data_IF_505647274990
#
_entry.id   IF_505647274990
#
_cell.length_a   1.000
_cell.length_b   1.000
_cell.length_c   1.000
_cell.angle_alpha   90.00
_cell.angle_beta   90.00
_cell.angle_gamma   90.00
#
_symmetry.space_group_name_H-M   'P 1'
#
loop_
_entity.id
_entity.type
_entity.pdbx_description
1 polymer ?
#
# COMPACT_ATOMS: atom_id res chain seq x y z
N UNK A 1 -8.32 -3.98 9.68
CA UNK A 1 -7.32 -5.26 8.27
C UNK A 1 -7.89 -6.53 8.76
N UNK A 2 -8.30 -7.38 7.77
CA UNK A 2 -8.96 -8.10 7.88
C UNK A 2 -7.43 -9.36 7.97
N UNK A 3 -7.17 -10.02 9.02
CA UNK A 3 -6.11 -11.36 8.92
C UNK A 3 -6.20 -12.18 8.15
N UNK A 4 -5.27 -12.55 7.48
CA UNK A 4 -5.34 -13.44 6.44
C UNK A 4 -5.19 -14.91 6.85
N UNK A 5 -5.75 -15.84 5.92
CA UNK A 5 -5.80 -17.50 6.96
C UNK A 5 -4.90 -18.18 6.51
N UNK A 6 -3.70 -17.22 5.53
CA UNK A 6 -2.61 -17.95 5.45
C UNK A 6 -0.94 -17.77 6.24
N UNK A 7 -0.75 -18.96 6.21
CA UNK A 7 0.54 -18.95 7.30
C UNK A 7 1.53 -18.54 6.30
N UNK A 8 2.68 -18.53 7.47
CA UNK A 8 4.06 -18.22 6.36
C UNK A 8 4.47 -19.53 6.05
N UNK A 9 5.22 -19.76 4.61
CA UNK A 9 5.17 -20.49 3.77
C UNK A 9 4.37 -21.18 3.07
N UNK A 10 3.63 -21.11 3.22
CA UNK A 10 2.11 -21.47 2.27
C UNK A 10 2.56 -21.10 1.04
N UNK A 11 2.50 -22.14 -0.16
CA UNK A 11 2.74 -21.51 -1.11
C UNK A 11 1.22 -21.05 -1.99
N UNK A 12 0.51 -20.17 -2.74
CA UNK A 12 -0.75 -19.89 -2.82
C UNK A 12 -0.22 -19.25 -4.25
N UNK A 13 -2.02 -19.16 -4.88
CA UNK A 13 -1.44 -17.94 -6.24
C UNK A 13 -1.82 -16.73 -6.04
N UNK A 14 -0.79 -15.57 -6.50
CA UNK A 14 -0.99 -14.50 -6.71
C UNK A 14 -2.71 -13.75 -6.34
N UNK A 15 -3.59 -14.34 -7.52
CA UNK A 15 -4.68 -14.20 -7.11
C UNK A 15 -5.72 -14.31 -5.88
N UNK A 16 -4.87 -15.50 -5.34
CA UNK A 16 -5.51 -15.21 -3.18
C UNK A 16 -4.66 -14.51 -2.31
N UNK A 17 -3.69 -13.44 -2.57
CA UNK A 17 -3.17 -13.35 -1.60
C UNK A 17 -3.86 -12.09 -1.14
N UNK A 18 -4.31 -11.94 -0.14
CA UNK A 18 -5.59 -10.75 0.88
C UNK A 18 -4.04 -10.12 1.19
N UNK A 19 -4.93 -8.68 1.75
CA UNK A 19 -4.56 -7.16 1.77
C UNK A 19 -3.76 -7.79 2.79
N UNK A 20 -3.05 -7.31 3.48
CA UNK A 20 -1.90 -7.45 4.81
C UNK A 20 -1.06 -8.85 4.76
N UNK A 21 -0.97 -9.22 3.52
CA UNK A 21 0.31 -10.30 3.15
C UNK A 21 1.56 -9.43 2.79
N UNK A 22 2.93 -10.28 3.11
CA UNK A 22 4.06 -10.04 2.67
C UNK A 22 4.49 -11.46 2.17
N UNK A 23 5.02 -11.26 0.34
CA UNK A 23 5.01 -12.36 0.11
C UNK A 23 6.33 -12.34 -1.02
N UNK A 24 6.51 -13.18 -1.33
CA UNK A 24 7.90 -13.28 -3.01
C UNK A 24 7.50 -14.49 -3.86
N UNK A 25 7.50 -13.99 -4.62
CA UNK A 25 7.01 -15.14 -6.27
C UNK A 25 8.27 -16.20 -5.63
N UNK A 26 7.79 -17.38 -6.19
CA UNK A 26 8.33 -18.78 -5.99
C UNK A 26 9.73 -18.44 -6.68
N UNK A 27 9.61 -18.56 -8.19
CA UNK A 27 10.48 -18.29 -8.94
C UNK A 27 11.60 -16.73 -9.09
N UNK A 28 11.18 -16.11 -8.41
CA UNK A 28 11.70 -14.15 -8.34
C UNK A 28 13.47 -14.46 -7.60
N UNK A 29 13.64 -13.70 -7.58
CA UNK A 29 15.03 -12.84 -6.62
C UNK A 29 14.88 -12.91 -5.21
N UNK A 30 13.54 -13.33 -4.38
CA UNK A 30 13.53 -13.01 -2.98
C UNK A 30 13.12 -11.75 -2.85
N UNK A 31 12.51 -11.05 -3.59
CA UNK A 31 11.95 -9.59 -3.21
C UNK A 31 11.00 -9.99 -2.78
N UNK A 32 10.87 -8.86 -1.36
CA UNK A 32 9.63 -8.80 -0.20
C UNK A 32 8.45 -7.35 -1.32
N UNK A 33 7.09 -8.86 -0.99
CA UNK A 33 6.20 -7.22 -1.33
C UNK A 33 5.10 -7.68 -0.81
N UNK A 34 4.59 -6.31 -0.08
CA UNK A 34 3.23 -6.13 0.66
C UNK A 34 1.96 -6.16 -0.41
N UNK A 35 1.05 -6.79 0.26
CA UNK A 35 -0.65 -6.65 -0.59
C UNK A 35 -1.08 -5.49 0.27
N UNK A 36 -1.78 -4.82 -0.96
CA UNK A 36 -2.75 -4.05 -0.52
C UNK A 36 -4.15 -4.40 -1.21
N UNK A 37 -4.11 -5.40 -1.73
CA UNK A 37 -5.37 -6.05 -2.49
C UNK A 37 -5.84 -5.97 -3.81
N UNK A 38 -6.83 -6.27 -4.29
CA UNK A 38 -6.76 -5.80 -5.50
C UNK A 38 -8.27 -4.73 -5.77
N UNK A 39 -7.98 -3.62 -7.04
CA UNK A 39 -9.16 -2.98 -6.98
C UNK A 39 -8.85 -2.41 -8.77
N UNK A 40 -10.21 -2.42 -9.60
CA UNK A 40 -10.39 -2.05 -10.72
C UNK A 40 -9.30 -2.86 -11.90
N UNK A 41 -9.28 -3.71 -11.40
CA UNK A 41 -8.03 -4.89 -12.74
C UNK A 41 -6.53 -4.20 -11.80
N UNK A 42 -6.42 -4.30 -10.87
CA UNK A 42 -5.09 -4.23 -10.86
C UNK A 42 -4.69 -4.86 -9.43
N UNK A 43 -3.88 -5.21 -9.18
CA UNK A 43 -2.77 -5.60 -7.29
C UNK A 43 -2.23 -4.56 -7.44
N UNK A 44 -2.28 -4.00 -6.17
CA UNK A 44 -1.83 -2.72 -5.02
C UNK A 44 -1.03 -3.40 -4.13
N UNK A 45 0.23 -3.00 -4.08
CA UNK A 45 1.20 -3.19 -3.07
C UNK A 45 2.15 -2.16 -2.76
N UNK A 46 3.52 -2.82 -2.52
CA UNK A 46 4.45 -2.18 -2.37
C UNK A 46 5.38 -3.20 -1.93
N UNK A 47 7.15 -2.57 -2.91
CA UNK A 47 8.03 -3.29 -2.63
C UNK A 47 9.20 -2.90 -1.04
N UNK A 48 9.30 -3.92 -0.75
CA UNK A 48 10.26 -3.70 0.75
C UNK A 48 11.57 -3.53 0.39
N UNK A 49 12.48 -3.08 1.18
CA UNK A 49 14.06 -3.39 1.08
C UNK A 49 13.89 -4.79 1.47
N UNK A 50 15.19 -5.26 0.86
CA UNK A 50 15.61 -6.65 1.29
C UNK A 50 16.30 -6.78 3.01
N UNK A 51 17.01 -5.43 3.04
CA UNK A 51 17.21 -4.85 4.50
C UNK A 51 16.57 -4.53 5.58
N UNK A 52 17.04 -5.51 6.40
CA UNK A 52 16.19 -4.85 8.00
C UNK A 52 16.74 -3.32 8.16
N UNK A 53 15.82 -2.55 9.46
CA UNK A 53 16.35 -1.35 9.44
C UNK A 53 16.79 -1.48 10.77
N UNK A 54 17.26 -0.85 12.53
CA UNK A 54 17.91 -0.59 12.99
C UNK A 54 16.58 -1.60 14.39
N UNK A 55 15.40 -2.24 13.88
CA UNK A 55 14.19 -2.66 14.70
C UNK A 55 14.25 -4.19 13.88
N UNK A 56 14.98 -4.23 13.11
CA UNK A 56 14.57 -5.55 12.68
C UNK A 56 13.25 -5.50 11.72
N UNK A 57 12.78 -4.30 11.17
CA UNK A 57 11.75 -4.56 9.86
C UNK A 57 12.29 -3.68 8.41
N UNK A 58 11.42 -4.52 7.41
CA UNK A 58 11.36 -4.55 6.03
C UNK A 58 10.86 -2.72 5.88
N UNK A 59 11.53 -2.22 5.55
CA UNK A 59 10.71 -0.42 4.76
C UNK A 59 10.57 -0.59 3.70
N UNK A 60 9.36 -0.14 2.89
CA UNK A 60 8.64 0.63 1.79
C UNK A 60 9.38 0.95 0.85
N UNK A 61 9.69 0.76 0.09
CA UNK A 61 10.66 1.21 -1.27
C UNK A 61 9.61 2.28 -2.13
N UNK A 62 8.79 1.81 -2.73
CA UNK A 62 7.69 2.09 -3.38
C UNK A 62 6.68 1.16 -3.67
N UNK A 63 5.40 2.23 -4.17
CA UNK A 63 4.27 1.55 -4.60
C UNK A 63 4.75 0.51 -5.97
N UNK A 64 4.04 -0.38 -6.11
CA UNK A 64 3.55 -1.75 -6.78
C UNK A 64 2.67 -2.01 -7.73
N UNK A 65 2.01 -1.56 -8.35
CA UNK A 65 0.77 -1.51 -9.38
C UNK A 65 1.00 -2.70 -10.18
N UNK A 66 0.59 -3.80 -10.61
CA UNK A 66 0.56 -4.43 -11.48
C UNK A 66 -1.03 -5.09 -12.27
N UNK A 67 -0.77 -5.19 -13.32
CA UNK A 67 -2.52 -5.25 -14.03
C UNK A 67 -3.09 -6.81 -13.75
N UNK A 68 -3.96 -6.96 -14.02
CA UNK A 68 -4.69 -8.38 -13.44
C UNK A 68 -4.77 -8.72 -14.41
N UNK A 69 -3.90 -9.80 -15.18
CA UNK A 69 -4.26 -10.72 -16.24
C UNK A 69 -4.02 -12.08 -16.06
N UNK A 70 -3.92 -13.28 -16.98
CA UNK A 70 -3.93 -14.72 -17.01
C UNK A 70 -2.41 -14.66 -16.71
N UNK A 71 -1.31 -13.77 -17.03
CA UNK A 71 -0.28 -14.50 -16.75
C UNK A 71 0.00 -14.24 -15.02
N UNK A 72 -0.29 -13.23 -14.66
CA UNK A 72 -0.50 -12.40 -13.24
C UNK A 72 -1.17 -13.60 -11.95
N UNK A 73 -2.67 -13.55 -12.35
CA UNK A 73 -3.19 -14.38 -11.75
C UNK A 73 -2.95 -15.95 -11.33
N UNK A 74 -2.10 -16.42 -12.16
CA UNK A 74 -1.10 -18.13 -11.69
C UNK A 74 -0.26 -18.39 -11.23
N UNK A 75 0.33 -16.42 -10.99
CA UNK A 75 1.55 -16.72 -10.72
C UNK A 75 1.53 -17.20 -9.02
N UNK A 76 2.97 -18.46 -8.55
CA UNK A 76 2.68 -18.94 -7.62
C UNK A 76 3.66 -17.93 -6.84
N UNK A 77 3.08 -17.75 -5.23
CA UNK A 77 3.70 -17.13 -3.99
C UNK A 77 3.84 -17.81 -2.85
N UNK A 78 5.15 -16.78 -1.89
CA UNK A 78 5.32 -17.94 -0.63
C UNK A 78 4.55 -16.86 -0.05
N UNK A 79 4.29 -17.18 1.13
CA UNK A 79 3.79 -16.21 1.84
C UNK A 79 5.06 -15.99 3.26
N UNK A 80 6.14 -14.86 3.41
CA UNK A 80 6.90 -14.64 4.72
C UNK A 80 6.43 -13.90 5.39
N UNK A 81 4.95 -13.01 5.72
CA UNK A 81 4.97 -12.85 6.55
C UNK A 81 3.26 -11.98 6.24
N UNK A 82 3.53 -10.91 7.33
CA UNK A 82 2.27 -10.33 7.34
C UNK A 82 2.77 -8.62 7.61
N UNK A 83 1.98 -7.42 7.28
CA UNK A 83 1.67 -5.96 7.59
C UNK A 83 1.05 -5.46 8.69
N UNK A 84 1.29 -4.70 9.20
CA UNK A 84 0.13 -3.49 9.40
C UNK A 84 0.54 -2.03 9.46
N UNK A 85 -0.60 -1.61 9.34
CA UNK A 85 -0.03 0.19 9.29
C UNK A 85 -0.37 0.77 10.07
N UNK A 86 0.37 1.86 10.86
CA UNK A 86 0.26 2.58 11.68
C UNK A 86 0.05 3.91 11.35
N UNK A 87 -0.89 4.96 11.45
CA UNK A 87 -1.00 6.00 11.76
C UNK A 87 -0.19 7.21 12.49
N UNK A 88 0.95 7.59 11.82
CA UNK A 88 1.28 9.34 12.78
C UNK A 88 0.88 10.36 12.08
N UNK A 89 0.24 11.03 13.09
CA UNK A 89 -0.26 12.38 12.77
C UNK A 89 0.83 13.86 13.07
N UNK A 90 0.95 14.45 11.87
CA UNK A 90 1.70 16.12 12.68
C UNK A 90 0.90 16.69 13.23
N UNK A 91 1.47 17.09 14.13
CA UNK A 91 0.64 18.44 14.70
C UNK A 91 -0.26 19.57 14.07
N UNK A 92 0.54 19.58 13.04
CA UNK A 92 -0.08 20.92 11.96
C UNK A 92 0.02 19.89 10.92
N UNK A 93 -1.50 19.72 9.51
CA UNK A 93 -1.31 19.55 8.51
C UNK A 93 -0.62 20.95 7.70
N UNK A 94 -0.12 20.40 6.37
CA UNK A 94 0.50 20.79 5.19
C UNK A 94 -0.77 20.95 4.11
N UNK A 95 -1.32 21.99 4.37
CA UNK A 95 -2.07 22.45 3.23
C UNK A 95 -1.60 22.79 2.12
N UNK A 96 -1.50 22.28 0.66
CA UNK A 96 -0.77 22.65 -0.69
C UNK A 96 -2.18 22.14 -1.81
N UNK A 97 -1.63 22.82 -2.94
CA UNK A 97 -2.11 22.29 -4.49
C UNK A 97 -1.27 21.45 -4.75
N UNK A 98 -2.02 20.38 -5.26
CA UNK A 98 -1.00 19.45 -6.13
C UNK A 98 -0.69 20.07 -7.41
N UNK A 99 0.61 20.33 -7.69
CA UNK A 99 1.00 21.02 -8.51
C UNK A 99 1.49 19.90 -9.60
N UNK A 100 1.62 18.48 -9.23
CA UNK A 100 2.17 17.46 -10.43
C UNK A 100 3.91 17.51 -10.67
N UNK A 101 4.03 18.78 -9.93
CA UNK A 101 6.13 18.72 -9.68
C UNK A 101 6.60 18.08 -8.22
N UNK A 102 5.34 18.84 -7.05
CA UNK A 102 6.01 18.21 -6.02
C UNK A 102 5.32 17.17 -5.73
N UNK A 103 5.12 16.15 -5.81
CA UNK A 103 4.30 14.83 -5.55
C UNK A 103 4.80 14.47 -3.66
N UNK A 104 3.78 14.13 -3.44
CA UNK A 104 3.95 14.09 -1.62
C UNK A 104 4.78 12.84 -1.76
N UNK A 105 5.67 12.48 -0.66
CA UNK A 105 6.05 11.20 -0.50
C UNK A 105 5.38 10.10 0.22
N UNK A 106 5.69 8.96 -0.86
CA UNK A 106 4.92 7.52 -0.98
C UNK A 106 4.63 7.49 0.85
N UNK A 107 3.97 7.19 1.19
CA UNK A 107 3.24 6.61 2.70
C UNK A 107 2.63 7.74 3.19
N UNK A 108 2.64 9.21 2.76
CA UNK A 108 1.93 10.22 3.60
C UNK A 108 0.33 10.47 3.53
N UNK A 109 0.04 10.47 4.48
CA UNK A 109 -1.00 10.60 4.80
C UNK A 109 -1.53 11.78 4.56
N UNK A 110 -2.67 11.65 3.48
CA UNK A 110 -3.72 12.47 2.71
C UNK A 110 -5.18 12.64 2.65
N UNK A 111 -5.31 13.98 3.19
CA UNK A 111 -6.93 14.48 2.85
C UNK A 111 -7.29 15.39 2.05
N UNK A 112 -8.55 15.54 0.90
CA UNK A 112 -8.70 16.19 0.32
C UNK A 112 -10.03 16.36 0.08
N UNK A 113 -10.69 17.93 -0.24
CA UNK A 113 -12.23 17.81 -0.49
C UNK A 113 -12.94 17.57 -1.40
N UNK A 114 -11.89 16.89 -2.22
CA UNK A 114 -12.75 16.19 -3.11
C UNK A 114 -13.29 15.14 -2.96
N UNK A 115 -13.19 14.29 -2.05
CA UNK A 115 -13.46 12.88 -0.92
C UNK A 115 -13.72 13.00 0.10
N UNK A 116 -14.78 13.13 0.51
CA UNK A 116 -15.62 13.34 1.73
C UNK A 116 -17.11 12.43 2.21
N UNK A 117 -16.52 12.19 3.17
CA UNK A 117 -17.94 10.77 4.02
C UNK A 117 -19.26 11.53 3.80
N UNK A 118 -20.50 10.96 4.32
CA UNK A 118 -21.60 11.38 4.21
C UNK A 118 -21.41 12.48 5.48
N UNK A 119 -20.82 12.73 5.93
CA UNK A 119 -20.54 13.90 7.13
C UNK A 119 -20.22 14.90 6.78
N UNK A 120 -19.25 14.92 5.46
CA UNK A 120 -19.21 16.08 5.00
C UNK A 120 -17.15 16.02 5.60
N UNK A 121 -16.88 14.98 6.32
CA UNK A 121 -15.54 15.12 6.71
C UNK A 121 -14.56 14.16 5.92
N UNK A 122 -13.41 14.85 5.41
CA UNK A 122 -12.40 14.04 4.48
C UNK A 122 -12.15 12.57 5.15
N UNK A 123 -12.23 11.77 3.61
CA UNK A 123 -11.30 10.74 4.05
C UNK A 123 -10.05 10.71 4.28
N UNK A 124 -9.57 9.62 4.92
CA UNK A 124 -8.21 9.81 5.02
C UNK A 124 -7.01 8.84 3.96
N UNK A 125 -6.31 9.17 3.45
CA UNK A 125 -5.75 7.80 1.98
C UNK A 125 -4.32 7.82 2.28
N UNK A 126 -3.58 6.84 2.11
CA UNK A 126 -2.29 7.10 2.13
C UNK A 126 -1.88 7.21 0.24
N UNK A 127 -0.43 7.99 0.22
CA UNK A 127 -0.07 8.44 -0.99
C UNK A 127 0.43 6.95 -1.33
N UNK A 128 0.31 6.53 -2.35
CA UNK A 128 0.84 5.36 -3.72
C UNK A 128 1.70 5.97 -4.25
N UNK A 129 1.86 7.34 -4.91
CA UNK A 129 2.33 7.89 -5.62
C UNK A 129 1.65 8.13 -7.31
N UNK A 130 2.29 8.03 -8.41
CA UNK A 130 2.54 8.46 -9.56
C UNK A 130 1.07 7.45 -9.91
N UNK A 131 -0.09 8.17 -10.53
CA UNK A 131 -0.83 7.15 -11.01
C UNK A 131 -0.71 6.09 -11.76
N UNK A 132 -1.03 4.91 -12.55
CA UNK A 132 -1.11 4.30 -13.50
C UNK A 132 -2.09 4.50 -14.39
N UNK A 133 -2.98 5.16 -13.93
CA UNK A 133 -4.18 5.74 -14.54
C UNK A 133 -4.33 6.62 -15.48
N UNK A 134 -3.21 7.94 -14.81
CA UNK A 134 -3.06 9.29 -15.62
C UNK A 134 -1.60 9.82 -15.36
N UNK A 135 -0.95 10.32 -16.58
CA UNK A 135 0.32 11.16 -15.94
C UNK A 135 -0.38 12.34 -14.93
N UNK A 136 -0.99 12.77 -14.80
CA UNK A 136 -1.49 14.07 -13.98
C UNK A 136 -2.43 13.44 -12.71
N UNK A 137 -1.57 12.51 -12.19
CA UNK A 137 -2.25 12.44 -10.86
C UNK A 137 -1.23 11.26 -10.34
N UNK A 138 -1.86 11.28 -8.91
CA UNK A 138 -1.60 10.56 -7.79
C UNK A 138 -2.70 9.27 -7.52
N UNK A 139 -2.33 8.62 -7.10
CA UNK A 139 -3.15 7.12 -6.52
C UNK A 139 -3.62 7.26 -5.05
N UNK A 140 -4.05 7.22 -4.18
CA UNK A 140 -4.34 7.16 -3.46
C UNK A 140 -5.35 6.40 -2.67
N UNK A 141 -4.63 5.54 -1.56
CA UNK A 141 -4.89 3.97 -0.88
C UNK A 141 -6.18 4.14 0.20
N UNK A 142 -7.50 3.74 0.37
CA UNK A 142 -8.34 4.62 1.23
C UNK A 142 -7.58 3.75 2.99
N UNK A 143 -7.77 4.71 3.72
CA UNK A 143 -7.59 3.92 5.39
C UNK A 143 -8.50 3.71 6.00
N UNK A 144 -9.85 4.28 5.60
CA UNK A 144 -11.02 3.48 5.93
C UNK A 144 -11.53 2.41 5.56
N UNK A 145 -12.66 1.82 6.00
CA UNK A 145 -12.90 0.48 5.49
C UNK A 145 -13.84 0.66 4.57
N UNK A 146 -14.46 1.57 3.89
CA UNK A 146 -16.01 1.89 3.01
C UNK A 146 -15.15 2.62 2.17
N UNK A 147 -13.53 2.42 1.83
CA UNK A 147 -13.23 3.23 0.41
C UNK A 147 -12.42 2.69 -0.69
N UNK A 148 -12.52 3.10 -1.94
CA UNK A 148 -11.82 2.49 -2.84
C UNK A 148 -10.93 3.20 -3.29
N UNK A 149 -9.75 2.76 -3.89
CA UNK A 149 -8.76 3.75 -4.76
C UNK A 149 -9.03 4.65 -4.98
N UNK A 150 -8.67 6.00 -4.75
CA UNK A 150 -8.96 7.05 -5.72
C UNK A 150 -8.12 7.69 -6.25
N UNK A 151 -7.96 8.52 -7.21
CA UNK A 151 -7.00 9.24 -8.02
C UNK A 151 -7.22 10.53 -8.00
N UNK A 152 -6.17 11.41 -7.32
CA UNK A 152 -6.29 13.13 -7.05
C UNK A 152 -5.38 13.37 -8.23
N UNK A 153 -6.16 14.15 -8.97
CA UNK A 153 -5.99 15.15 -10.36
C UNK A 153 -4.77 16.53 -9.95
N UNK A 154 -3.66 16.55 -10.86
CA UNK A 154 -3.49 18.03 -11.00
C UNK A 154 -4.49 19.00 -10.87
N UNK A 155 -4.00 19.81 -9.97
CA UNK A 155 -4.92 21.09 -9.51
C UNK A 155 -5.79 20.99 -8.33
N UNK A 156 -5.60 19.75 -7.74
CA UNK A 156 -6.62 19.95 -6.75
C UNK A 156 -6.08 20.08 -5.12
N UNK A 157 -6.67 20.69 -4.54
CA UNK A 157 -6.18 21.03 -3.07
C UNK A 157 -6.03 19.78 -2.00
N UNK A 158 -4.92 19.37 -1.39
CA UNK A 158 -4.31 18.55 -0.40
C UNK A 158 -4.53 18.81 0.96
N UNK A 159 -4.72 18.33 1.64
CA UNK A 159 -3.81 18.85 3.11
C UNK A 159 -2.73 17.84 3.20
N UNK A 160 -1.63 17.45 3.72
CA UNK A 160 -0.67 16.16 4.00
C UNK A 160 -0.69 16.53 5.48
N UNK A 161 -1.20 15.09 6.73
CA UNK A 161 -1.54 15.15 7.86
C UNK A 161 -0.45 13.84 8.38
N UNK A 162 0.49 13.67 7.95
CA UNK A 162 1.13 13.02 8.35
C UNK A 162 1.87 11.34 7.87
N UNK A 163 2.21 10.41 8.15
CA UNK A 163 2.81 9.92 7.71
C UNK A 163 2.45 8.12 8.44
N UNK A 164 2.24 6.86 7.03
CA UNK A 164 1.72 5.66 7.47
C UNK A 164 3.28 5.23 7.59
N UNK A 165 3.27 4.21 8.66
CA UNK A 165 4.48 3.45 9.24
C UNK A 165 4.04 2.46 9.11
N UNK A 166 4.81 1.68 8.31
CA UNK A 166 4.66 0.11 8.05
C UNK A 166 5.25 -0.69 9.02
N UNK A 167 4.56 -2.10 9.55
CA UNK A 167 4.81 -2.40 10.68
C UNK A 167 4.53 -4.04 10.10
N UNK A 168 6.39 -4.60 10.05
CA UNK A 168 5.99 -6.34 9.57
C UNK A 168 6.60 -7.35 10.26
N UNK A 169 5.86 -8.33 10.08
CA UNK A 169 5.65 -8.93 11.10
C UNK A 169 6.27 -10.21 10.42
N UNK A 170 7.45 -11.09 10.89
CA UNK A 170 7.67 -12.20 10.01
C UNK A 170 7.46 -12.96 10.95
N UNK A 171 7.02 -14.24 10.93
CA UNK A 171 6.95 -15.53 12.04
C UNK A 171 8.56 -16.07 11.36
N UNK A 172 9.14 -16.30 12.37
CA UNK A 172 10.20 -16.86 12.52
C UNK A 172 9.56 -18.28 12.67
N UNK A 173 10.03 -19.40 11.71
CA UNK A 173 10.03 -20.67 12.22
C UNK A 173 10.28 -21.21 13.82
N UNK A 174 9.12 -21.74 14.38
CA UNK A 174 9.32 -22.09 15.42
C UNK A 174 10.28 -23.53 15.54
N UNK A 175 11.58 -23.07 15.88
CA UNK A 175 12.77 -24.32 16.09
C UNK A 175 11.60 -25.33 17.10
N UNK A 176 11.33 -26.64 16.63
CA UNK A 176 10.98 -27.35 17.69
C UNK A 176 11.90 -28.20 18.46
#
# INVERSE_FOLDING_TARGET
MIISPYKVNDVIKRSDISTGNIFTYQNGNGTRYASLGRNNGFYYGFKLHNLTDENGMHKPIKAVITPVTSQTIDKMCVIVGYFTLDLAFDNMPQIRTYDGKSIPPFGSIISTPNFVNKDGKPHLFMNLGASVHSERGIDLYPLSEDGNIKMLEFGSLLAIRGNVNFITHEQKEKKA
#
